data_IF_974140007556
#
_entry.id   IF_974140007556
#
_cell.length_a   1.000
_cell.length_b   1.000
_cell.length_c   1.000
_cell.angle_alpha   90.00
_cell.angle_beta   90.00
_cell.angle_gamma   90.00
#
_symmetry.space_group_name_H-M   'P 1'
#
loop_
_entity.id
_entity.type
_entity.pdbx_description
1 polymer ?
#
# COMPACT_ATOMS: atom_id res chain seq x y z
N UNK A 1 0.36 -2.14 14.29
CA UNK A 1 -0.84 -1.50 13.01
C UNK A 1 -2.06 -0.62 13.75
N UNK A 2 -2.01 0.23 12.67
CA UNK A 2 -3.34 1.31 13.28
C UNK A 2 -4.45 1.46 12.42
N UNK A 3 -5.53 2.07 12.89
CA UNK A 3 -6.65 2.36 12.26
C UNK A 3 -6.84 3.21 11.89
N UNK A 4 -7.78 4.40 10.80
CA UNK A 4 -7.92 5.49 10.27
C UNK A 4 -9.45 5.09 9.55
N UNK A 5 -10.25 6.30 10.21
CA UNK A 5 -11.59 6.65 9.87
C UNK A 5 -11.99 6.57 8.47
N UNK A 6 -10.49 7.71 8.06
CA UNK A 6 -10.88 7.76 6.48
C UNK A 6 -11.45 9.45 6.91
N UNK A 7 -11.14 10.03 7.28
CA UNK A 7 -12.23 11.84 7.40
C UNK A 7 -11.08 12.59 7.20
N UNK A 8 -9.84 12.23 7.78
CA UNK A 8 -9.20 13.45 7.78
C UNK A 8 -8.07 13.18 6.36
N UNK A 9 -7.85 14.58 5.70
CA UNK A 9 -6.99 14.55 4.59
C UNK A 9 -5.93 15.50 5.91
N UNK A 10 -4.82 15.62 4.86
CA UNK A 10 -3.52 16.05 5.01
C UNK A 10 -3.33 17.16 3.87
N UNK A 11 -3.39 18.91 3.60
CA UNK A 11 -3.60 19.85 2.72
C UNK A 11 -2.18 19.69 2.11
N UNK A 12 -1.25 19.07 2.88
CA UNK A 12 0.46 19.22 2.20
C UNK A 12 0.30 18.21 1.15
N UNK A 13 -0.29 17.17 1.16
CA UNK A 13 -0.53 16.15 0.18
C UNK A 13 -0.98 16.97 -1.31
N UNK A 14 -1.15 18.19 -1.40
CA UNK A 14 -2.08 18.84 -2.53
C UNK A 14 -0.94 19.02 -3.18
N UNK A 15 0.50 20.37 -2.31
CA UNK A 15 1.06 20.79 -3.01
C UNK A 15 2.09 19.26 -3.51
N UNK A 16 2.16 18.44 -2.56
CA UNK A 16 3.31 17.45 -2.94
C UNK A 16 2.45 16.53 -4.30
N UNK A 17 1.29 16.38 -4.46
CA UNK A 17 0.31 15.69 -5.86
C UNK A 17 0.91 17.05 -6.71
N UNK A 18 0.60 18.37 -7.25
CA UNK A 18 0.93 19.09 -7.89
C UNK A 18 2.16 19.37 -8.41
N UNK A 19 3.22 18.93 -7.49
CA UNK A 19 4.87 19.17 -8.24
C UNK A 19 5.16 17.68 -8.24
N UNK A 20 4.53 16.26 -7.86
CA UNK A 20 5.17 15.18 -8.65
C UNK A 20 4.05 15.00 -10.44
N UNK A 21 3.05 15.53 -10.18
CA UNK A 21 2.51 15.51 -11.45
C UNK A 21 3.05 16.37 -12.38
N UNK A 22 3.10 17.67 -12.26
CA UNK A 22 4.02 18.32 -13.06
C UNK A 22 5.82 17.83 -13.52
N UNK A 23 6.16 16.89 -12.67
CA UNK A 23 7.39 15.86 -12.86
C UNK A 23 7.15 14.39 -13.58
N UNK A 24 5.70 14.53 -14.02
CA UNK A 24 5.10 13.83 -14.81
C UNK A 24 5.10 12.15 -14.40
N UNK A 25 4.60 12.34 -13.46
CA UNK A 25 4.19 11.29 -12.71
C UNK A 25 2.52 10.86 -12.72
N UNK A 26 2.10 10.03 -13.08
CA UNK A 26 0.38 9.54 -12.90
C UNK A 26 0.09 8.40 -12.10
N UNK A 27 -0.81 8.88 -11.47
CA UNK A 27 -1.05 7.61 -10.47
C UNK A 27 -2.75 7.06 -10.74
N UNK A 28 -2.24 5.20 -11.34
CA UNK A 28 -3.77 5.00 -11.86
C UNK A 28 -3.97 3.43 -11.37
N UNK A 29 -5.48 3.28 -11.04
CA UNK A 29 -5.71 1.90 -10.68
C UNK A 29 -4.97 0.98 -11.20
N UNK A 30 -4.80 -0.24 -10.93
CA UNK A 30 -4.35 -1.74 -11.75
C UNK A 30 -5.51 -1.83 -12.21
N UNK A 31 -4.66 -2.86 -13.80
CA UNK A 31 -5.78 -3.65 -14.91
C UNK A 31 -5.74 -4.88 -14.30
N UNK A 32 -6.99 -4.97 -14.53
CA UNK A 32 -7.29 -6.69 -14.24
C UNK A 32 -6.82 -7.62 -15.33
N UNK A 33 -7.29 -6.69 -16.62
CA UNK A 33 -7.05 -7.40 -17.71
C UNK A 33 -5.20 -7.86 -17.50
N UNK A 34 -4.09 -6.61 -17.41
CA UNK A 34 -2.54 -7.15 -17.55
C UNK A 34 -2.10 -7.54 -16.45
N UNK A 35 -3.33 -8.41 -15.64
CA UNK A 35 -2.90 -8.14 -13.99
C UNK A 35 -1.62 -9.49 -13.64
N UNK A 36 -0.93 -9.54 -14.62
CA UNK A 36 0.25 -11.21 -14.31
C UNK A 36 1.36 -9.34 -15.09
N UNK A 37 1.40 -9.05 -15.72
CA UNK A 37 1.92 -7.47 -15.63
C UNK A 37 2.38 -6.81 -14.83
N UNK A 38 1.22 -6.30 -14.77
CA UNK A 38 0.87 -5.28 -13.35
C UNK A 38 1.25 -5.77 -11.81
N UNK A 39 1.56 -7.43 -11.72
CA UNK A 39 2.08 -7.56 -10.69
C UNK A 39 3.49 -7.80 -10.74
N UNK A 40 4.32 -8.13 -12.13
CA UNK A 40 5.41 -7.66 -12.41
C UNK A 40 5.99 -6.37 -11.97
N UNK A 41 5.40 -5.53 -12.48
CA UNK A 41 5.59 -3.99 -12.11
C UNK A 41 5.34 -3.71 -10.58
N UNK A 42 4.48 -4.58 -9.75
CA UNK A 42 4.88 -4.52 -8.07
C UNK A 42 5.75 -4.92 -7.87
N UNK A 43 6.35 -5.90 -8.08
CA UNK A 43 7.44 -6.98 -7.65
C UNK A 43 8.46 -6.05 -7.87
N UNK A 44 8.77 -5.54 -8.92
CA UNK A 44 10.10 -4.39 -9.42
C UNK A 44 10.12 -3.18 -8.28
N UNK A 45 9.16 -2.44 -7.76
CA UNK A 45 9.08 -1.51 -6.94
C UNK A 45 8.79 -2.28 -6.05
N UNK A 46 8.93 -3.60 -5.23
CA UNK A 46 8.80 -4.06 -3.85
C UNK A 46 9.86 -4.16 -3.18
N UNK A 47 11.06 -4.96 -4.68
CA UNK A 47 12.05 -5.29 -4.55
C UNK A 47 13.35 -4.00 -4.25
N UNK A 48 13.09 -2.77 -5.34
CA UNK A 48 13.51 -2.11 -5.01
C UNK A 48 13.32 -0.81 -3.25
N UNK A 49 12.27 -1.33 -3.07
CA UNK A 49 11.61 -0.44 -1.69
C UNK A 49 11.91 -0.95 -0.96
N UNK A 50 12.30 -2.63 -0.75
CA UNK A 50 12.31 -3.29 0.57
C UNK A 50 13.34 -3.61 0.87
N UNK A 51 14.44 -3.63 0.17
CA UNK A 51 15.59 -4.24 0.33
C UNK A 51 16.55 -3.76 1.61
N UNK A 52 16.09 -2.70 2.69
CA UNK A 52 16.59 -2.60 3.58
C UNK A 52 15.82 -2.32 4.81
N UNK A 53 14.52 -3.31 4.78
CA UNK A 53 13.69 -3.47 5.81
C UNK A 53 14.05 -4.36 6.49
N UNK A 54 14.29 -4.97 7.67
CA UNK A 54 14.23 -5.50 8.79
C UNK A 54 13.75 -6.56 8.52
N UNK A 55 14.35 -8.23 8.67
CA UNK A 55 13.88 -8.97 8.10
C UNK A 55 13.25 -9.37 6.40
N UNK A 56 13.94 -8.36 6.31
CA UNK A 56 13.45 -8.19 4.23
C UNK A 56 13.97 -9.96 3.54
N UNK A 57 13.52 -10.56 3.46
CA UNK A 57 13.98 -11.55 2.20
C UNK A 57 13.69 -11.76 0.89
N UNK A 58 14.00 -11.70 -0.22
CA UNK A 58 13.67 -11.34 -1.41
C UNK A 58 12.84 -12.66 -1.93
N UNK A 59 11.72 -12.39 -2.07
CA UNK A 59 10.81 -13.81 -2.96
C UNK A 59 11.63 -13.46 -4.57
N UNK A 60 11.68 -14.77 -5.04
CA UNK A 60 11.53 -15.09 -6.37
C UNK A 60 10.43 -14.46 -7.10
N UNK A 61 11.02 -13.91 -8.33
CA UNK A 61 9.25 -13.49 -9.22
C UNK A 61 8.74 -14.39 -8.99
N UNK A 62 8.80 -15.57 -9.80
CA UNK A 62 8.06 -16.49 -9.74
C UNK A 62 6.66 -17.01 -9.01
N UNK A 63 7.73 -17.30 -7.61
CA UNK A 63 6.97 -17.44 -6.30
C UNK A 63 6.19 -16.52 -6.15
N UNK A 64 6.41 -14.72 -6.25
CA UNK A 64 5.74 -13.88 -6.24
C UNK A 64 4.12 -14.11 -6.71
N UNK A 65 4.59 -14.33 -8.03
CA UNK A 65 3.53 -14.52 -9.13
C UNK A 65 2.75 -15.37 -8.76
N UNK A 66 3.21 -16.82 -8.42
CA UNK A 66 2.26 -17.53 -7.48
C UNK A 66 1.54 -17.35 -6.60
N UNK A 67 1.66 -16.24 -5.64
CA UNK A 67 1.09 -16.02 -4.58
C UNK A 67 0.14 -14.99 -5.19
N UNK A 68 0.63 -14.33 -5.91
CA UNK A 68 -0.97 -13.06 -5.82
C UNK A 68 -1.96 -13.36 -7.27
N UNK A 69 -1.29 -14.45 -8.05
CA UNK A 69 -2.17 -14.47 -9.40
C UNK A 69 -3.36 -15.20 -9.01
N UNK A 70 -3.66 -16.51 -8.36
CA UNK A 70 -4.66 -16.94 -7.66
C UNK A 70 -5.90 -15.74 -7.15
N UNK A 71 -5.47 -14.42 -6.58
CA UNK A 71 -5.67 -13.62 -5.89
C UNK A 71 -6.68 -12.71 -6.81
N UNK A 72 -6.30 -12.64 -7.88
CA UNK A 72 -7.35 -11.79 -9.20
C UNK A 72 -8.63 -11.22 -9.09
N UNK A 73 -9.81 -12.41 -8.50
CA UNK A 73 -10.60 -12.50 -8.78
C UNK A 73 -11.55 -11.61 -7.15
N UNK A 74 -10.45 -11.15 -6.26
CA UNK A 74 -10.97 -11.05 -5.09
C UNK A 74 -10.09 -9.04 -4.81
N UNK A 75 -9.45 -8.67 -6.30
CA UNK A 75 -8.87 -7.29 -5.87
C UNK A 75 -9.80 -6.73 -6.38
N UNK A 76 -9.73 -5.57 -5.80
CA UNK A 76 -10.79 -4.51 -6.45
C UNK A 76 -9.63 -3.32 -6.68
N UNK A 77 -9.61 -2.91 -8.15
CA UNK A 77 -9.08 -2.24 -9.17
C UNK A 77 -8.45 -0.89 -8.41
N UNK A 78 -9.74 -0.24 -7.67
CA UNK A 78 -9.65 1.05 -7.26
C UNK A 78 -8.44 0.99 -5.84
N UNK A 79 -7.90 0.12 -5.26
CA UNK A 79 -7.87 0.38 -3.88
C UNK A 79 -6.17 -0.25 -4.17
N UNK A 80 -6.21 -0.52 -5.36
CA UNK A 80 -4.65 -0.78 -5.81
C UNK A 80 -4.22 -0.23 -6.69
N UNK A 81 -3.13 0.90 -6.73
CA UNK A 81 -2.96 2.09 -7.28
C UNK A 81 -1.25 1.97 -7.65
N UNK A 82 -1.20 1.94 -8.66
CA UNK A 82 0.65 2.16 -9.55
C UNK A 82 0.37 3.58 -9.59
N UNK A 83 2.07 4.15 -8.99
CA UNK A 83 2.61 5.10 -9.94
C UNK A 83 3.38 5.01 -10.50
N UNK A 84 3.26 5.91 -11.93
CA UNK A 84 4.14 5.67 -12.98
C UNK A 84 4.92 7.13 -13.36
N UNK A 85 5.88 6.81 -13.52
CA UNK A 85 6.63 8.33 -14.13
C UNK A 85 7.05 7.91 -15.73
N UNK A 86 6.74 8.25 -17.22
CA UNK A 86 7.67 7.66 -18.52
C UNK A 86 7.09 6.23 -18.46
N UNK A 87 6.01 5.41 -18.06
CA UNK A 87 5.54 4.03 -17.80
C UNK A 87 6.21 3.47 -17.01
N UNK A 88 7.19 3.74 -16.57
CA UNK A 88 8.38 3.45 -15.48
C UNK A 88 7.55 3.51 -13.93
N UNK A 89 7.20 2.18 -13.37
CA UNK A 89 6.69 1.98 -12.03
C UNK A 89 7.70 2.58 -11.19
N UNK A 90 7.05 3.47 -10.14
CA UNK A 90 7.74 4.56 -9.11
C UNK A 90 7.08 4.11 -7.83
N UNK A 91 6.18 3.63 -7.89
CA UNK A 91 5.50 3.34 -6.19
C UNK A 91 4.24 2.52 -6.34
N UNK A 92 3.81 2.12 -5.71
CA UNK A 92 2.39 1.89 -5.47
C UNK A 92 1.49 1.53 -3.93
N UNK A 93 0.20 1.61 -4.28
CA UNK A 93 -0.24 1.05 -2.82
C UNK A 93 -1.20 0.18 -2.89
N UNK A 94 -1.23 -1.50 -2.20
CA UNK A 94 -2.01 -1.99 -2.46
C UNK A 94 -3.04 -2.24 -1.00
N UNK A 95 -3.80 -2.10 -0.79
CA UNK A 95 -5.13 -2.22 -0.22
C UNK A 95 -6.12 -3.57 -0.91
N UNK A 96 -6.93 -4.14 0.62
CA UNK A 96 -7.80 -4.85 0.16
C UNK A 96 -9.06 -5.23 1.39
N UNK A 97 -10.45 -5.05 0.77
CA UNK A 97 -11.22 -5.33 1.69
C UNK A 97 -10.94 -6.52 3.00
N UNK A 98 -11.60 -6.06 4.45
CA UNK A 98 -11.09 -6.79 5.42
C UNK A 98 -11.96 -7.86 4.95
N UNK A 99 -11.80 -9.36 4.29
CA UNK A 99 -12.85 -10.03 4.18
C UNK A 99 -13.16 -10.82 5.38
N UNK A 100 -12.74 -10.42 6.39
CA UNK A 100 -12.50 -11.35 7.90
C UNK A 100 -13.65 -10.97 8.65
N UNK A 101 -13.95 -9.60 8.23
CA UNK A 101 -15.55 -9.15 8.38
C UNK A 101 -16.53 -9.89 7.82
N UNK A 102 -16.77 -10.08 6.83
CA UNK A 102 -17.56 -11.23 6.15
C UNK A 102 -17.64 -12.51 6.35
N UNK A 103 -16.32 -13.12 6.76
CA UNK A 103 -16.72 -14.70 7.44
C UNK A 103 -16.67 -14.38 8.74
N UNK A 104 -17.23 -13.38 9.57
CA UNK A 104 -17.98 -12.88 11.04
C UNK A 104 -19.33 -12.61 10.71
N UNK A 105 -19.55 -12.73 9.54
CA UNK A 105 -21.44 -12.22 9.13
C UNK A 105 -21.46 -10.49 9.13
N UNK A 106 -20.46 -9.81 9.23
CA UNK A 106 -20.42 -8.49 9.00
C UNK A 106 -20.34 -7.28 7.85
N UNK A 107 -20.87 -6.57 8.00
CA UNK A 107 -20.37 -5.73 6.47
C UNK A 107 -19.41 -5.41 6.62
N UNK A 108 -18.36 -5.26 5.10
CA UNK A 108 -17.08 -5.35 5.03
C UNK A 108 -17.17 -3.70 4.63
N UNK A 109 -16.89 -2.51 5.77
CA UNK A 109 -16.66 -1.40 6.15
C UNK A 109 -14.89 -0.88 6.26
N UNK A 110 -14.05 -1.93 6.04
CA UNK A 110 -13.24 -1.59 6.21
C UNK A 110 -12.23 -1.97 5.28
N UNK A 111 -11.13 -1.22 4.93
CA UNK A 111 -9.97 -2.02 4.01
C UNK A 111 -8.59 -2.02 5.02
N UNK A 112 -7.80 -2.86 4.30
CA UNK A 112 -6.62 -3.09 4.81
C UNK A 112 -5.44 -2.66 3.81
N UNK A 113 -4.95 -1.42 4.01
CA UNK A 113 -3.68 -1.14 3.71
C UNK A 113 -2.64 -2.16 3.53
N UNK A 114 -2.54 -2.77 3.17
CA UNK A 114 -1.70 -3.87 3.09
C UNK A 114 0.01 -3.54 2.55
N UNK A 115 0.13 -3.01 1.49
CA UNK A 115 1.64 -2.54 1.34
C UNK A 115 1.34 -0.97 0.60
N UNK A 116 2.53 -0.41 1.02
CA UNK A 116 2.85 0.91 0.30
C UNK A 116 4.61 1.19 0.39
N UNK A 117 4.81 1.45 -0.96
CA UNK A 117 6.19 0.88 -1.81
C UNK A 117 6.18 2.02 -2.36
N UNK A 118 7.73 2.69 -2.68
CA UNK A 118 8.18 4.07 -3.35
C UNK A 118 9.79 3.66 -3.63
N UNK A 119 10.05 3.86 -4.77
CA UNK A 119 11.37 3.65 -5.24
C UNK A 119 11.94 4.85 -4.75
N UNK A 120 13.08 4.31 -3.80
CA UNK A 120 14.16 5.09 -2.87
C UNK A 120 14.35 6.49 -3.77
N UNK A 121 14.70 7.65 -3.68
CA UNK A 121 14.90 8.78 -3.92
C UNK A 121 14.26 10.17 -4.04
N UNK A 122 15.11 11.46 -3.95
CA UNK A 122 14.25 12.51 -4.28
C UNK A 122 13.40 12.70 -5.10
N UNK A 123 13.51 12.06 -6.21
CA UNK A 123 12.66 12.30 -6.89
C UNK A 123 11.22 12.22 -6.96
N UNK A 124 11.18 11.22 -5.71
CA UNK A 124 10.02 10.31 -5.40
C UNK A 124 9.13 10.65 -4.06
N UNK A 125 10.03 11.71 -3.00
CA UNK A 125 9.64 12.71 -2.23
C UNK A 125 8.41 12.73 -2.21
N UNK A 126 8.26 12.13 -1.15
CA UNK A 126 6.25 12.65 -0.51
C UNK A 126 5.43 11.73 -1.37
N UNK A 127 5.59 10.86 -2.67
CA UNK A 127 4.76 10.06 -3.31
C UNK A 127 4.09 8.98 -2.31
N UNK A 128 4.35 8.12 -1.09
CA UNK A 128 3.59 7.26 -0.66
C UNK A 128 2.60 8.44 0.17
N UNK A 129 2.80 9.82 0.83
CA UNK A 129 1.60 10.12 0.90
C UNK A 129 0.46 10.40 0.14
N UNK A 130 0.90 10.52 -0.96
CA UNK A 130 -0.45 11.06 -2.28
C UNK A 130 -0.97 10.04 -2.88
N UNK A 131 0.23 8.67 -2.42
CA UNK A 131 -0.81 7.29 -2.67
C UNK A 131 -1.43 7.43 -1.61
N UNK A 132 -1.28 7.18 -0.69
CA UNK A 132 -2.17 7.08 0.63
C UNK A 132 -3.10 7.59 0.32
N UNK A 133 -3.33 8.96 0.71
CA UNK A 133 -4.63 10.08 0.44
C UNK A 133 -5.46 9.38 -0.99
N UNK A 134 -4.66 9.34 -1.93
CA UNK A 134 -5.63 8.51 -3.01
C UNK A 134 -6.50 7.48 -2.90
N UNK A 135 -5.91 6.61 -2.15
CA UNK A 135 -6.07 5.31 -1.64
C UNK A 135 -7.53 5.00 -0.95
N UNK A 136 -6.79 6.59 0.34
CA UNK A 136 -8.06 6.75 0.95
C UNK A 136 -9.39 7.35 0.14
N UNK A 137 -9.35 8.50 -0.93
CA UNK A 137 -9.93 8.80 -1.35
C UNK A 137 -10.96 7.69 -2.35
N UNK A 138 -10.40 6.90 -2.65
CA UNK A 138 -10.73 6.10 -3.55
C UNK A 138 -11.77 4.64 -2.27
N UNK A 139 -11.20 4.37 -1.61
CA UNK A 139 -12.00 3.75 -0.11
C UNK A 139 -13.55 4.47 0.37
N UNK A 140 -13.47 5.71 0.17
CA UNK A 140 -14.48 6.33 0.75
C UNK A 140 -15.55 6.45 -0.88
N UNK A 141 -14.83 6.83 -2.04
CA UNK A 141 -15.70 6.60 -3.01
C UNK A 141 -16.51 5.29 -3.06
N UNK A 142 -16.03 4.28 -2.75
CA UNK A 142 -16.45 2.80 -2.75
C UNK A 142 -17.19 2.39 -1.36
N UNK A 143 -17.42 3.12 -0.65
CA UNK A 143 -18.31 3.58 0.71
C UNK A 143 -17.44 2.45 1.86
N UNK A 144 -16.03 2.56 2.02
CA UNK A 144 -15.68 1.92 2.98
C UNK A 144 -15.53 3.22 4.04
N UNK A 145 -15.42 2.86 5.23
CA UNK A 145 -15.65 4.11 6.20
C UNK A 145 -14.38 4.05 7.27
N UNK A 146 -14.02 2.68 6.82
CA UNK A 146 -12.46 2.78 7.43
C UNK A 146 -10.89 2.08 6.99
N UNK A 147 -9.72 2.33 7.40
CA UNK A 147 -8.58 2.11 6.93
C UNK A 147 -7.77 1.52 8.06
N UNK A 148 -7.26 0.10 8.40
CA UNK A 148 -5.95 -0.38 8.72
C UNK A 148 -5.02 -0.51 7.81
N UNK A 149 -3.96 0.17 8.98
CA UNK A 149 -2.46 -0.02 8.05
C UNK A 149 -2.08 -0.92 8.88
N UNK A 150 -1.64 -2.32 8.25
CA UNK A 150 -0.95 -3.68 8.71
C UNK A 150 0.34 -3.78 7.71
N UNK A 151 1.30 -4.49 8.55
CA UNK A 151 1.76 -4.26 9.58
C UNK A 151 3.25 -3.41 9.46
N UNK A 152 3.17 -2.70 10.80
CA UNK A 152 4.56 -1.73 10.24
C UNK A 152 5.55 -2.29 11.73
N UNK A 153 7.08 -1.96 10.76
CA UNK A 153 8.07 -1.89 11.92
C UNK A 153 8.12 -0.79 12.68
N UNK A 154 8.46 -0.71 13.64
CA UNK A 154 8.31 0.65 14.63
C UNK A 154 9.66 1.31 14.20
N UNK A 155 10.41 1.03 13.06
CA UNK A 155 11.66 1.71 12.27
C UNK A 155 11.06 1.61 10.97
N UNK A 156 10.03 1.43 10.14
CA UNK A 156 9.51 1.66 9.23
C UNK A 156 9.21 3.30 9.17
N UNK A 157 9.81 4.05 8.07
CA UNK A 157 9.52 5.65 7.60
C UNK A 157 7.94 5.57 7.39
N UNK A 158 7.41 4.51 6.75
CA UNK A 158 5.63 4.49 6.34
C UNK A 158 4.77 4.72 7.73
N UNK A 159 5.39 4.58 9.13
CA UNK A 159 5.01 4.36 10.30
C UNK A 159 4.46 6.38 10.38
N UNK A 160 5.60 7.18 10.13
CA UNK A 160 5.45 8.48 9.77
C UNK A 160 4.36 9.18 9.28
N UNK A 161 4.09 8.26 8.21
CA UNK A 161 2.74 8.63 7.22
C UNK A 161 1.48 8.45 8.00
N UNK A 162 0.90 7.01 8.12
CA UNK A 162 0.24 6.60 9.10
C UNK A 162 -0.21 7.46 10.44
N UNK A 163 0.88 7.90 11.07
CA UNK A 163 0.53 8.52 12.37
C UNK A 163 0.01 9.91 12.10
N UNK A 164 -0.31 10.50 10.90
CA UNK A 164 -1.15 11.74 10.65
C UNK A 164 -2.53 11.70 10.86
N UNK A 165 -3.23 10.15 10.20
CA UNK A 165 -4.28 10.06 9.81
C UNK A 165 -5.22 8.76 10.97
N UNK A 166 -4.26 8.27 11.43
CA UNK A 166 -4.55 6.62 11.97
C UNK A 166 -3.60 7.04 13.88
N UNK A 167 -4.72 6.02 14.47
CA UNK A 167 -4.12 5.73 15.94
C UNK A 167 -3.87 4.16 16.00
N UNK A 168 -3.16 3.82 16.93
CA UNK A 168 -2.01 2.57 17.39
C UNK A 168 -3.44 1.68 17.38
N UNK A 169 -4.36 0.55 17.32
CA UNK A 169 -4.92 -0.11 17.20
C UNK A 169 -4.35 -1.96 18.13
N UNK A 170 -3.46 -1.97 17.60
CA UNK A 170 -2.32 -3.02 18.19
C UNK A 170 -1.09 -3.09 18.03
N UNK A 171 -0.45 -3.64 19.32
CA UNK A 171 1.06 -4.26 18.61
C UNK A 171 1.67 -5.17 18.75
N UNK A 172 2.42 -5.79 18.24
CA UNK A 172 3.15 -6.80 18.06
C UNK A 172 4.46 -7.16 18.23
N UNK A 173 4.87 -8.34 18.97
CA UNK A 173 6.21 -8.56 18.87
C UNK A 173 6.73 -9.79 18.40
N UNK A 174 7.85 -10.15 17.88
CA UNK A 174 8.16 -11.03 17.07
C UNK A 174 9.48 -11.15 18.83
N UNK A 175 9.70 -13.19 19.14
CA UNK A 175 10.00 -13.41 19.41
C UNK A 175 10.97 -14.77 19.28
N UNK A 176 12.28 -14.33 19.47
CA UNK A 176 13.43 -15.63 18.97
C UNK A 176 13.64 -16.57 20.30
N UNK A 177 14.31 -17.75 20.24
CA UNK A 177 15.15 -18.37 21.28
C UNK A 177 15.88 -19.45 20.23
N UNK A 178 17.21 -19.28 21.02
CA UNK A 178 18.00 -20.38 20.68
C UNK A 178 17.59 -21.58 20.66
N UNK A 179 18.07 -22.22 19.68
CA UNK A 179 17.71 -23.93 19.68
C UNK A 179 19.29 -24.69 20.25
N UNK A 180 19.29 -25.12 21.19
CA UNK A 180 20.93 -25.52 21.55
C UNK A 180 20.89 -26.91 21.45
#
# INVERSE_FOLDING_TARGET
TVADDLLREDPRVNAVAERLRAAGVVIRPLSLEQFRDELARIYDVSIASFQENYLYTPLPADAFLGQYLPLQSRVVPELVLLAERESHPVGYVFAVPDFAQAGRGRTVDTIIVKTLAVRPGRACAGLGAWLLAEAHRAARGLGYQRAIHALMHESNRSRNLSAHYARTIRRYALFSKSLR
#
